data_IF_990724292385
#
_entry.id   IF_990724292385
#
_cell.length_a   1.000
_cell.length_b   1.000
_cell.length_c   1.000
_cell.angle_alpha   90.00
_cell.angle_beta   90.00
_cell.angle_gamma   90.00
#
_symmetry.space_group_name_H-M   'P 1'
#
loop_
_entity.id
_entity.type
_entity.pdbx_description
1 polymer ?
#
# COMPACT_ATOMS: atom_id res chain seq x y z
N UNK A 1 21.64 -22.52 21.77
CA UNK A 1 20.46 -23.04 20.77
C UNK A 1 20.51 -22.94 19.54
N UNK A 2 20.42 -24.22 18.69
CA UNK A 2 20.73 -24.07 17.43
C UNK A 2 19.72 -23.14 17.05
N UNK A 3 19.82 -21.93 16.34
CA UNK A 3 18.61 -21.06 15.87
C UNK A 3 18.10 -21.45 14.56
N UNK A 4 17.00 -21.64 14.12
CA UNK A 4 16.52 -21.94 12.85
C UNK A 4 16.35 -21.03 11.33
N UNK A 5 16.04 -20.06 11.55
CA UNK A 5 16.37 -18.85 10.90
C UNK A 5 17.40 -18.18 11.19
N UNK A 6 17.50 -16.83 10.49
CA UNK A 6 17.74 -15.06 11.00
C UNK A 6 16.62 -14.31 10.42
N UNK A 7 16.86 -13.47 11.68
CA UNK A 7 15.36 -12.67 11.48
C UNK A 7 15.96 -11.40 11.24
N UNK A 8 15.74 -10.83 9.69
CA UNK A 8 16.81 -9.24 9.73
C UNK A 8 15.98 -8.16 9.49
N UNK A 9 16.16 -7.07 10.09
CA UNK A 9 15.53 -6.17 10.58
C UNK A 9 16.01 -4.82 10.05
N UNK A 10 15.79 -3.87 9.15
CA UNK A 10 16.56 -2.44 9.18
C UNK A 10 15.35 -1.40 9.93
N UNK A 11 16.26 -0.25 10.49
CA UNK A 11 15.79 0.39 11.27
C UNK A 11 16.18 2.03 10.96
N UNK A 12 15.28 2.94 10.94
CA UNK A 12 15.63 4.17 11.07
C UNK A 12 14.88 5.06 11.80
N UNK A 13 15.49 5.98 13.32
CA UNK A 13 14.53 6.44 13.96
C UNK A 13 13.41 5.93 14.47
N UNK A 14 13.32 4.45 15.33
CA UNK A 14 12.29 3.92 15.42
C UNK A 14 12.40 3.28 16.72
N UNK A 15 13.02 3.90 18.08
CA UNK A 15 13.31 3.45 19.18
C UNK A 15 12.40 2.69 19.52
N UNK A 16 11.48 3.06 19.44
CA UNK A 16 9.72 2.36 20.63
C UNK A 16 9.70 1.26 19.92
N UNK A 17 9.25 1.53 18.93
CA UNK A 17 9.04 0.33 17.80
C UNK A 17 9.97 -1.15 17.56
N UNK A 18 10.76 -0.56 17.41
CA UNK A 18 11.83 -1.77 17.38
C UNK A 18 12.45 -2.35 18.89
N UNK A 19 12.30 -1.74 19.84
CA UNK A 19 12.70 -2.48 20.88
C UNK A 19 11.35 -3.20 21.33
N UNK A 20 10.11 -3.01 21.03
CA UNK A 20 8.82 -3.82 20.90
C UNK A 20 9.09 -5.30 19.71
N UNK A 21 9.65 -4.97 18.94
CA UNK A 21 10.24 -6.20 17.89
C UNK A 21 11.05 -6.94 18.28
N UNK A 22 11.88 -6.53 18.77
CA UNK A 22 13.37 -7.12 19.40
C UNK A 22 12.53 -8.16 20.64
N UNK A 23 12.35 -7.29 21.54
CA UNK A 23 11.44 -8.16 22.62
C UNK A 23 10.49 -9.29 22.00
N UNK A 24 9.90 -8.72 21.23
CA UNK A 24 9.01 -10.25 20.98
C UNK A 24 9.55 -11.49 20.12
N UNK A 25 11.23 -11.36 19.76
CA UNK A 25 11.87 -12.63 19.38
C UNK A 25 12.56 -13.08 20.12
N UNK A 26 13.19 -12.15 21.39
CA UNK A 26 14.28 -13.09 22.57
C UNK A 26 14.33 -14.01 22.88
N UNK A 27 12.80 -14.33 22.95
CA UNK A 27 12.95 -15.66 23.60
C UNK A 27 12.98 -17.09 22.49
N UNK A 28 12.76 -16.40 21.32
CA UNK A 28 12.23 -17.67 20.08
C UNK A 28 14.05 -18.20 19.70
N UNK A 29 14.33 -19.17 19.30
CA UNK A 29 15.30 -20.15 18.48
C UNK A 29 15.72 -19.72 17.39
N UNK A 30 15.98 -18.11 17.48
CA UNK A 30 16.03 -17.35 15.81
C UNK A 30 17.39 -16.47 16.24
N UNK A 31 18.09 -15.97 15.12
CA UNK A 31 19.54 -15.10 14.90
C UNK A 31 18.91 -13.45 14.36
N UNK A 32 18.90 -12.80 15.42
CA UNK A 32 18.53 -11.45 15.12
C UNK A 32 19.44 -10.46 14.48
N UNK A 33 19.47 -9.85 13.47
CA UNK A 33 20.25 -8.91 12.82
C UNK A 33 19.45 -7.68 12.69
N UNK A 34 20.01 -6.83 13.08
CA UNK A 34 19.29 -5.19 13.10
C UNK A 34 20.53 -4.19 12.41
N UNK A 35 20.25 -3.76 11.45
CA UNK A 35 20.90 -2.76 10.44
C UNK A 35 20.43 -1.27 10.90
N UNK A 36 20.84 -0.40 11.23
CA UNK A 36 20.92 0.93 11.39
C UNK A 36 20.86 1.90 10.64
N UNK A 37 20.01 2.57 10.00
CA UNK A 37 20.69 2.85 8.58
C UNK A 37 20.51 4.55 8.77
N UNK A 38 21.24 4.91 9.87
CA UNK A 38 21.56 6.62 10.54
C UNK A 38 20.30 6.92 10.98
N UNK A 39 20.12 6.32 12.14
CA UNK A 39 19.50 6.80 13.49
C UNK A 39 20.17 7.82 14.17
N UNK A 40 18.91 9.45 14.78
CA UNK A 40 19.62 9.91 15.66
C UNK A 40 18.47 10.19 16.82
N UNK A 41 18.06 9.57 17.12
CA UNK A 41 16.87 9.23 17.91
C UNK A 41 16.88 8.88 19.25
N UNK A 42 18.65 7.89 19.47
CA UNK A 42 18.98 7.18 20.33
C UNK A 42 18.92 5.87 20.30
N UNK A 43 18.23 5.27 18.98
CA UNK A 43 17.91 4.21 18.37
C UNK A 43 19.22 3.03 18.87
N UNK A 44 20.60 3.76 18.20
CA UNK A 44 21.92 3.23 17.78
C UNK A 44 22.49 2.99 19.72
N UNK A 45 22.25 3.81 20.56
CA UNK A 45 22.56 3.38 21.86
C UNK A 45 21.36 2.43 22.27
N UNK A 46 20.54 2.15 22.57
CA UNK A 46 19.88 1.49 23.08
C UNK A 46 19.73 -0.34 22.22
N UNK A 47 20.52 -0.20 21.00
CA UNK A 47 20.81 -1.84 20.35
C UNK A 47 22.24 -2.16 20.96
N UNK A 48 22.96 -1.08 21.17
CA UNK A 48 24.44 -1.19 21.56
C UNK A 48 24.23 -2.11 23.27
N UNK A 49 23.49 -1.89 23.87
CA UNK A 49 23.06 -2.27 24.75
C UNK A 49 22.29 -3.92 25.04
N UNK A 50 22.14 -4.35 23.84
CA UNK A 50 21.55 -5.75 23.63
C UNK A 50 22.54 -6.74 23.04
N UNK A 51 23.47 -7.31 23.71
CA UNK A 51 24.35 -8.32 23.52
C UNK A 51 23.31 -9.54 22.67
N UNK A 52 22.52 -9.95 22.49
CA UNK A 52 21.85 -10.67 21.79
C UNK A 52 21.42 -10.81 20.31
N UNK A 53 21.95 -9.39 19.94
CA UNK A 53 21.13 -8.96 18.36
C UNK A 53 22.96 -8.98 17.73
N UNK A 54 22.48 -9.24 16.44
CA UNK A 54 23.64 -8.20 15.97
C UNK A 54 23.33 -7.11 15.04
N UNK A 55 24.34 -6.03 15.35
CA UNK A 55 24.00 -5.00 15.34
C UNK A 55 24.95 -4.33 14.25
N UNK A 56 24.42 -3.82 12.98
CA UNK A 56 24.95 -3.72 11.78
C UNK A 56 24.51 -1.74 11.59
N UNK A 57 25.81 -1.32 10.39
CA UNK A 57 25.26 0.03 10.40
C UNK A 57 25.40 -0.35 8.51
N UNK A 58 24.04 0.89 7.72
CA UNK A 58 24.31 0.67 6.54
C UNK A 58 24.08 2.10 6.33
N UNK A 59 24.89 2.52 5.51
CA UNK A 59 24.64 4.51 5.16
C UNK A 59 23.75 4.17 3.71
N UNK A 60 22.57 4.96 4.06
CA UNK A 60 21.16 5.25 3.19
C UNK A 60 21.42 5.69 2.12
N UNK A 61 20.93 4.79 0.85
CA UNK A 61 21.60 5.42 -0.31
C UNK A 61 19.78 5.06 -1.41
N UNK A 62 18.93 5.54 -0.51
CA UNK A 62 17.77 5.89 -0.97
C UNK A 62 17.15 4.52 -1.64
N UNK A 63 17.01 3.63 -1.20
CA UNK A 63 17.42 2.26 -1.66
C UNK A 63 16.76 1.02 -0.08
N UNK A 64 15.50 0.78 -0.23
CA UNK A 64 15.10 -0.63 0.48
C UNK A 64 16.03 -1.66 0.41
N UNK A 65 15.75 -2.16 -0.74
CA UNK A 65 15.81 -3.57 -0.80
C UNK A 65 17.70 -3.65 -0.77
N UNK A 66 18.31 -2.55 -1.38
CA UNK A 66 19.70 -2.36 -1.09
C UNK A 66 19.67 -2.82 0.88
N UNK A 67 18.84 -1.91 1.42
CA UNK A 67 19.19 -2.30 3.16
C UNK A 67 18.89 -3.70 3.62
N UNK A 68 17.90 -4.02 3.16
CA UNK A 68 17.33 -5.23 3.47
C UNK A 68 18.34 -6.31 3.20
N UNK A 69 18.76 -6.73 1.38
CA UNK A 69 19.93 -7.22 1.29
C UNK A 69 21.28 -7.49 2.10
N UNK A 70 21.51 -5.96 2.52
CA UNK A 70 22.55 -6.10 3.51
C UNK A 70 22.18 -6.85 5.06
N UNK A 71 21.35 -6.87 5.31
CA UNK A 71 20.76 -6.78 6.66
C UNK A 71 21.00 -8.72 6.00
N UNK A 72 20.38 -9.15 5.15
CA UNK A 72 20.52 -10.77 4.69
C UNK A 72 21.86 -11.02 4.62
N UNK A 73 22.62 -10.10 4.47
CA UNK A 73 23.76 -10.47 3.59
C UNK A 73 24.98 -11.03 5.13
N UNK A 74 24.22 -10.44 6.01
CA UNK A 74 24.92 -10.63 7.40
C UNK A 74 24.05 -11.85 8.16
N UNK A 75 23.43 -12.19 7.42
CA UNK A 75 22.84 -13.75 8.40
C UNK A 75 23.90 -15.52 8.34
N UNK A 76 24.41 -15.86 9.70
CA UNK A 76 24.54 -16.79 9.49
C UNK A 76 23.65 -17.92 8.75
N UNK A 77 22.26 -18.03 9.41
CA UNK A 77 21.61 -18.78 8.70
C UNK A 77 21.18 -19.06 7.10
N UNK A 78 20.86 -19.99 6.33
CA UNK A 78 20.23 -20.18 5.07
C UNK A 78 19.05 -19.13 4.82
N UNK A 79 18.15 -19.74 5.53
CA UNK A 79 17.05 -19.37 5.72
C UNK A 79 16.67 -18.00 6.24
N UNK A 80 16.39 -17.26 6.20
CA UNK A 80 15.98 -15.54 6.61
C UNK A 80 13.82 -15.23 6.74
N UNK A 81 13.93 -14.45 7.61
CA UNK A 81 12.46 -13.60 7.84
C UNK A 81 12.98 -12.36 7.79
N UNK A 82 12.31 -11.30 6.73
CA UNK A 82 12.96 -10.34 6.98
C UNK A 82 11.47 -9.58 7.59
N UNK A 83 11.76 -8.72 8.39
CA UNK A 83 10.30 -7.48 9.03
C UNK A 83 10.53 -6.52 9.15
N UNK A 84 10.03 -5.47 9.14
CA UNK A 84 10.19 -3.85 9.66
C UNK A 84 10.15 -3.75 11.23
N UNK A 85 10.92 -2.74 11.65
CA UNK A 85 11.20 -1.98 12.58
C UNK A 85 9.87 -1.52 13.93
N UNK A 86 8.94 -1.86 13.12
CA UNK A 86 6.90 -1.32 13.49
C UNK A 86 6.57 -2.94 13.20
N UNK A 87 6.89 -3.86 12.81
CA UNK A 87 6.25 -5.15 13.05
C UNK A 87 6.79 -5.99 14.32
N UNK A 88 5.56 -6.55 14.55
CA UNK A 88 6.34 -7.18 15.99
C UNK A 88 5.53 -8.61 15.67
N UNK A 89 6.40 -9.59 16.46
CA UNK A 89 6.17 -11.54 16.55
C UNK A 89 4.81 -11.40 17.54
N UNK A 90 3.53 -11.50 17.10
CA UNK A 90 2.64 -12.33 17.67
C UNK A 90 2.24 -13.47 17.86
N UNK A 91 2.53 -14.40 16.98
CA UNK A 91 2.82 -15.78 17.00
C UNK A 91 3.55 -16.71 15.92
N UNK A 92 4.09 -17.50 16.69
CA UNK A 92 5.17 -18.25 15.81
C UNK A 92 4.68 -20.08 16.17
N UNK A 93 4.34 -21.16 15.77
CA UNK A 93 4.54 -22.26 15.71
C UNK A 93 6.15 -22.92 15.13
N UNK A 94 6.81 -22.71 16.19
CA UNK A 94 8.55 -23.40 15.17
C UNK A 94 8.76 -24.58 14.97
N UNK A 95 8.31 -25.50 15.76
CA UNK A 95 7.97 -27.03 15.20
C UNK A 95 7.80 -27.15 13.61
N UNK A 96 6.23 -26.35 13.69
CA UNK A 96 5.70 -26.45 12.33
C UNK A 96 6.53 -25.72 11.17
N UNK A 97 6.73 -24.38 11.28
CA UNK A 97 7.61 -23.46 10.70
C UNK A 97 9.24 -24.26 10.00
N UNK A 98 9.74 -24.95 11.20
CA UNK A 98 10.90 -26.08 10.69
C UNK A 98 10.57 -26.88 9.89
N UNK A 99 9.26 -27.65 9.71
CA UNK A 99 9.04 -28.59 8.90
C UNK A 99 8.52 -27.99 7.35
N UNK A 100 8.00 -27.16 7.64
CA UNK A 100 7.68 -26.25 6.75
C UNK A 100 8.70 -26.15 5.71
N UNK A 101 9.64 -25.26 6.30
CA UNK A 101 10.75 -24.97 5.93
C UNK A 101 11.38 -26.02 5.05
N UNK A 102 11.88 -26.97 6.01
CA UNK A 102 12.37 -28.24 5.36
C UNK A 102 11.52 -29.23 3.76
N UNK A 103 10.16 -28.59 3.80
CA UNK A 103 8.97 -29.32 2.71
C UNK A 103 9.06 -28.55 1.60
N UNK A 104 9.85 -26.85 1.77
CA UNK A 104 9.67 -26.17 1.10
C UNK A 104 11.04 -25.13 0.75
N UNK A 105 12.08 -25.75 0.16
CA UNK A 105 13.59 -25.54 0.31
C UNK A 105 13.62 -24.36 -0.91
N UNK A 106 12.81 -24.52 -2.00
CA UNK A 106 12.60 -23.39 -3.25
C UNK A 106 11.06 -22.46 -3.01
N UNK A 107 10.56 -22.81 -2.20
CA UNK A 107 9.52 -21.79 -2.11
C UNK A 107 9.61 -20.63 -0.98
N UNK A 108 8.87 -19.24 -1.55
CA UNK A 108 8.93 -17.95 -0.66
C UNK A 108 7.77 -18.47 0.51
N UNK A 109 7.73 -18.08 1.76
CA UNK A 109 7.04 -18.50 2.89
C UNK A 109 6.62 -17.26 3.18
N UNK A 110 5.09 -17.26 3.45
CA UNK A 110 4.11 -15.72 3.26
C UNK A 110 3.72 -16.23 4.97
N UNK A 111 3.85 -15.15 5.55
CA UNK A 111 3.62 -14.84 6.69
C UNK A 111 2.49 -13.97 6.91
N UNK A 112 1.78 -14.39 8.09
CA UNK A 112 0.38 -13.15 8.40
C UNK A 112 0.75 -12.31 8.76
N UNK A 113 -0.02 -10.70 8.37
CA UNK A 113 0.42 -9.70 8.97
C UNK A 113 -0.89 -9.11 9.24
N UNK A 114 -1.38 -8.43 10.83
CA UNK A 114 -2.38 -8.06 10.95
C UNK A 114 -2.04 -7.04 11.33
N UNK A 115 -2.67 -5.80 10.98
CA UNK A 115 -2.83 -4.15 10.80
C UNK A 115 -3.67 -4.14 12.53
N UNK A 116 -2.81 -3.45 13.42
CA UNK A 116 -3.47 -2.66 14.51
C UNK A 116 -3.75 -0.96 14.46
N UNK A 117 -4.86 -1.09 14.74
CA UNK A 117 -5.15 0.28 14.91
C UNK A 117 -5.91 0.80 16.38
N UNK A 118 -4.74 1.67 17.14
CA UNK A 118 -4.50 1.63 18.72
C UNK A 118 -6.21 2.80 18.95
N UNK A 119 -6.33 3.55 18.31
CA UNK A 119 -7.38 4.14 18.56
C UNK A 119 -8.63 3.91 17.95
N UNK A 120 -9.45 3.26 17.76
CA UNK A 120 -10.27 2.98 17.00
C UNK A 120 -11.04 1.57 17.16
N UNK A 121 -11.86 1.25 18.40
CA UNK A 121 -12.78 0.35 19.10
C UNK A 121 -13.40 -0.46 17.73
N UNK A 122 -13.82 0.26 16.57
CA UNK A 122 -14.40 -0.55 15.91
C UNK A 122 -14.00 -0.40 13.97
N UNK A 123 -12.50 -0.21 14.18
CA UNK A 123 -11.94 -0.93 12.54
C UNK A 123 -11.54 -2.19 12.68
N UNK A 124 -12.05 -3.00 12.20
CA UNK A 124 -11.99 -4.11 11.18
C UNK A 124 -10.37 -4.25 11.49
N UNK A 125 -9.84 -5.82 11.72
CA UNK A 125 -8.55 -6.08 11.38
C UNK A 125 -8.04 -6.29 10.08
N UNK A 126 -7.79 -5.06 9.41
CA UNK A 126 -7.29 -5.71 7.64
C UNK A 126 -5.85 -7.20 7.93
N UNK A 127 -6.25 -8.15 7.50
CA UNK A 127 -5.57 -9.40 7.34
C UNK A 127 -4.64 -9.62 6.25
N UNK A 128 -3.43 -9.94 5.89
CA UNK A 128 -2.76 -9.87 4.37
C UNK A 128 -1.87 -10.77 4.64
N UNK A 129 -1.13 -12.04 3.87
CA UNK A 129 -0.46 -13.00 2.99
C UNK A 129 0.96 -12.15 2.85
N UNK A 130 1.93 -11.67 3.12
CA UNK A 130 3.13 -11.09 2.70
C UNK A 130 4.40 -12.26 2.61
N UNK A 131 4.89 -12.11 2.08
CA UNK A 131 6.36 -13.07 1.30
C UNK A 131 7.32 -12.32 2.04
N UNK A 132 7.93 -13.05 2.96
CA UNK A 132 8.70 -13.13 3.95
C UNK A 132 9.99 -14.03 4.58
N UNK A 133 9.84 -15.30 4.33
CA UNK A 133 10.85 -16.07 4.96
C UNK A 133 11.13 -16.65 3.64
N UNK A 134 12.10 -17.10 3.16
CA UNK A 134 13.04 -17.86 1.84
C UNK A 134 14.36 -17.80 2.07
N UNK A 135 14.98 -18.94 1.28
CA UNK A 135 16.41 -19.22 1.19
C UNK A 135 17.33 -17.83 0.82
N UNK A 136 18.02 -17.28 1.58
CA UNK A 136 19.06 -16.08 0.66
C UNK A 136 19.99 -16.44 0.09
N UNK A 137 20.09 -18.10 -0.51
CA UNK A 137 20.80 -18.32 -1.47
C UNK A 137 20.40 -18.11 -2.89
N UNK A 138 18.88 -18.33 -2.89
CA UNK A 138 18.20 -18.07 -3.73
C UNK A 138 16.99 -17.38 -4.18
N UNK A 139 16.48 -16.10 -3.31
CA UNK A 139 15.96 -15.23 -3.33
C UNK A 139 16.58 -13.50 -2.62
N UNK A 140 16.30 -12.65 -3.26
CA UNK A 140 16.63 -11.07 -2.88
C UNK A 140 15.45 -10.31 -3.14
N UNK A 141 15.64 -9.16 -2.37
CA UNK A 141 14.51 -8.51 -2.37
C UNK A 141 14.84 -7.08 -3.67
N UNK A 142 14.30 -6.88 -4.82
CA UNK A 142 14.14 -6.22 -5.82
C UNK A 142 13.50 -5.02 -5.87
N UNK A 143 13.80 -3.48 -5.83
CA UNK A 143 13.45 -2.23 -6.34
C UNK A 143 13.45 -1.80 -4.72
N UNK A 144 13.75 -0.38 -4.96
CA UNK A 144 13.94 0.92 -4.14
C UNK A 144 12.93 1.29 -3.06
N UNK A 145 11.78 1.12 -3.39
CA UNK A 145 10.63 0.99 -2.30
C UNK A 145 9.98 0.05 -3.18
N UNK A 146 8.95 -0.04 -2.13
CA UNK A 146 7.71 -1.07 -2.38
C UNK A 146 8.47 -2.59 -3.13
N UNK A 147 9.33 -2.82 -2.09
CA UNK A 147 10.65 -3.98 -2.96
C UNK A 147 9.82 -5.38 -2.70
N UNK A 148 9.92 -5.92 -3.62
CA UNK A 148 9.49 -7.05 -3.91
C UNK A 148 10.68 -8.56 -4.01
N UNK A 149 10.31 -9.55 -3.20
CA UNK A 149 11.25 -11.13 -3.54
C UNK A 149 11.02 -11.15 -4.40
N UNK A 150 12.50 -11.79 -5.27
CA UNK A 150 12.70 -12.03 -6.51
C UNK A 150 13.37 -13.35 -6.22
N UNK A 151 13.59 -14.40 -6.95
CA UNK A 151 14.66 -15.31 -7.46
C UNK A 151 16.32 -13.93 -7.39
N UNK A 152 17.52 -14.71 -7.36
CA UNK A 152 18.57 -13.99 -8.19
C UNK A 152 18.34 -13.21 -9.38
N UNK A 153 17.71 -14.05 -10.52
CA UNK A 153 17.58 -13.26 -11.83
C UNK A 153 16.80 -12.17 -12.13
N UNK A 154 15.97 -11.53 -10.79
CA UNK A 154 14.81 -10.69 -11.04
C UNK A 154 13.65 -11.14 -11.03
N UNK A 155 13.51 -12.32 -11.03
CA UNK A 155 11.98 -12.84 -11.66
C UNK A 155 11.21 -13.22 -10.12
N UNK A 156 9.86 -12.92 -10.02
CA UNK A 156 8.48 -13.22 -9.38
C UNK A 156 8.10 -14.35 -9.44
N UNK A 157 8.74 -14.95 -10.38
CA UNK A 157 7.53 -16.65 -10.83
C UNK A 157 8.50 -17.81 -9.98
N UNK A 158 7.73 -18.06 -8.49
CA UNK A 158 8.31 -18.95 -7.35
C UNK A 158 6.96 -18.85 -7.31
N UNK A 159 6.91 -20.24 -6.38
CA UNK A 159 6.23 -20.80 -5.47
C UNK A 159 6.11 -20.20 -4.28
N UNK A 160 4.73 -20.04 -3.20
CA UNK A 160 4.70 -19.84 -1.88
C UNK A 160 4.34 -20.58 -0.97
N UNK A 161 4.24 -20.58 0.13
CA UNK A 161 3.54 -21.46 1.36
C UNK A 161 3.46 -20.72 2.32
N UNK A 162 2.26 -20.84 2.82
CA UNK A 162 1.71 -20.42 4.00
C UNK A 162 2.46 -20.67 5.32
N UNK A 163 3.35 -19.39 5.80
CA UNK A 163 4.13 -20.21 6.94
C UNK A 163 3.18 -20.13 8.52
N UNK A 164 3.47 -20.59 9.69
CA UNK A 164 2.61 -20.81 10.76
C UNK A 164 3.05 -19.58 11.42
N UNK A 165 3.43 -18.27 10.95
CA UNK A 165 3.75 -17.17 11.73
C UNK A 165 2.88 -16.13 11.70
N UNK A 166 2.75 -14.80 12.68
CA UNK A 166 1.69 -14.23 12.33
C UNK A 166 2.72 -12.69 13.31
N UNK A 167 2.36 -11.92 12.64
CA UNK A 167 2.89 -10.66 12.71
C UNK A 167 1.98 -9.51 13.22
N UNK A 168 2.35 -8.55 14.12
CA UNK A 168 1.18 -7.08 14.72
C UNK A 168 2.06 -5.91 13.45
N UNK A 169 1.64 -5.46 13.05
CA UNK A 169 1.91 -3.88 12.44
C UNK A 169 1.11 -3.15 13.09
N UNK A 170 1.55 -1.81 13.49
CA UNK A 170 1.31 -0.84 14.05
C UNK A 170 1.61 0.31 13.18
N UNK A 171 2.11 0.24 11.98
CA UNK A 171 2.57 1.52 11.23
C UNK A 171 1.37 2.03 10.35
N UNK A 172 -0.10 1.78 11.30
CA UNK A 172 -1.54 2.68 11.13
C UNK A 172 -1.78 3.44 11.70
N UNK A 173 -1.24 3.74 12.63
CA UNK A 173 -1.48 4.70 14.30
C UNK A 173 -0.66 6.31 13.66
N UNK A 174 -0.41 6.20 12.53
CA UNK A 174 0.10 7.62 12.65
C UNK A 174 -0.36 8.77 12.75
N UNK A 175 -0.27 10.19 13.66
CA UNK A 175 -0.69 11.58 13.23
C UNK A 175 -0.73 11.89 11.69
N UNK A 176 -1.64 12.64 11.38
CA UNK A 176 -2.04 13.13 9.65
C UNK A 176 -0.81 14.00 9.39
N UNK A 177 0.36 14.56 9.90
CA UNK A 177 1.55 15.02 10.02
C UNK A 177 2.61 14.08 9.38
N UNK A 178 2.70 13.20 10.51
CA UNK A 178 3.67 11.79 9.96
C UNK A 178 3.37 11.10 8.91
N UNK A 179 1.78 10.57 8.27
CA UNK A 179 0.94 10.59 7.32
C UNK A 179 1.96 11.17 5.83
N UNK A 180 1.67 12.20 6.40
CA UNK A 180 2.09 13.41 5.04
C UNK A 180 3.78 13.29 5.16
N UNK A 181 4.57 13.39 6.11
CA UNK A 181 5.91 13.11 6.03
C UNK A 181 5.68 11.77 5.19
N UNK A 182 5.59 10.57 5.77
CA UNK A 182 6.04 8.99 5.21
C UNK A 182 5.37 9.27 3.47
N UNK A 183 4.18 9.48 3.50
CA UNK A 183 3.78 9.99 1.32
C UNK A 183 4.75 11.10 0.82
N UNK A 184 5.03 11.92 1.21
CA UNK A 184 6.45 12.90 0.68
C UNK A 184 7.84 11.75 0.56
N UNK A 185 8.41 11.31 1.64
CA UNK A 185 9.56 10.34 1.77
C UNK A 185 8.88 9.30 0.28
N UNK A 186 8.11 8.36 -0.08
CA UNK A 186 7.68 7.75 -0.57
C UNK A 186 7.29 8.29 -1.96
N UNK A 187 7.01 9.65 -1.78
CA UNK A 187 6.75 10.23 -3.43
C UNK A 187 8.14 10.67 -3.96
N UNK A 188 9.11 10.94 -3.20
CA UNK A 188 10.37 11.51 -3.64
C UNK A 188 11.16 10.31 -4.04
N UNK A 189 11.21 8.53 -3.41
CA UNK A 189 11.28 7.61 -4.13
C UNK A 189 11.16 7.53 -5.43
N UNK A 190 10.10 7.20 -4.98
CA UNK A 190 9.67 6.53 -6.42
C UNK A 190 9.51 7.54 -7.93
N UNK A 191 9.03 8.98 -7.80
CA UNK A 191 9.60 9.95 -8.66
C UNK A 191 11.34 9.21 -8.85
N UNK A 192 12.55 9.34 -7.74
CA UNK A 192 13.74 8.83 -8.70
C UNK A 192 13.45 7.46 -9.26
N UNK A 193 12.91 6.54 -9.09
CA UNK A 193 12.65 5.35 -9.73
C UNK A 193 12.03 5.54 -11.05
N UNK A 194 10.97 6.46 -11.23
CA UNK A 194 9.82 6.37 -12.51
C UNK A 194 10.74 7.34 -13.42
N UNK A 195 11.78 8.35 -12.95
CA UNK A 195 13.08 9.16 -13.51
C UNK A 195 14.01 7.71 -14.51
N UNK A 196 14.34 6.90 -13.49
CA UNK A 196 15.06 6.32 -14.03
C UNK A 196 14.66 5.26 -14.91
N UNK A 197 13.38 4.35 -14.65
CA UNK A 197 12.33 4.12 -15.77
C UNK A 197 12.43 5.16 -16.91
N UNK A 198 11.95 6.17 -16.79
CA UNK A 198 11.60 6.56 -18.00
C UNK A 198 12.75 7.01 -18.90
N UNK A 199 13.96 7.48 -18.34
CA UNK A 199 15.32 7.83 -19.44
C UNK A 199 16.03 6.36 -20.01
N UNK A 200 15.86 5.48 -19.27
CA UNK A 200 15.92 4.29 -19.78
C UNK A 200 15.40 3.79 -21.02
N UNK A 201 14.29 3.83 -21.36
CA UNK A 201 13.58 3.89 -22.88
C UNK A 201 14.26 4.82 -23.57
N UNK A 202 14.83 5.84 -23.24
CA UNK A 202 15.43 7.08 -23.89
C UNK A 202 16.77 6.90 -24.60
N UNK A 203 16.85 5.23 -25.02
CA UNK A 203 18.16 4.69 -26.15
C UNK A 203 19.10 4.39 -25.28
N UNK A 204 19.34 3.80 -23.78
CA UNK A 204 20.51 3.19 -23.71
C UNK A 204 21.46 4.25 -23.05
N UNK A 205 20.97 5.11 -22.90
CA UNK A 205 22.28 6.26 -21.94
C UNK A 205 21.96 5.85 -20.33
N UNK A 206 23.48 5.38 -19.96
CA UNK A 206 23.82 4.91 -18.95
C UNK A 206 23.68 6.45 -18.04
N UNK A 207 23.32 6.57 -16.81
CA UNK A 207 22.40 7.30 -15.90
C UNK A 207 22.91 7.88 -15.21
N UNK A 208 24.03 8.99 -15.51
CA UNK A 208 24.88 9.78 -14.55
C UNK A 208 24.14 10.48 -13.55
N UNK A 209 24.69 10.59 -11.99
CA UNK A 209 24.19 11.50 -11.18
C UNK A 209 23.73 12.53 -11.33
N UNK A 210 24.61 13.20 -12.63
CA UNK A 210 23.97 14.25 -12.97
C UNK A 210 22.23 14.59 -14.09
N UNK A 211 22.06 13.32 -13.93
CA UNK A 211 21.02 13.39 -14.99
C UNK A 211 19.87 13.26 -13.95
N UNK A 212 19.66 12.69 -12.36
CA UNK A 212 18.87 12.68 -12.01
C UNK A 212 18.79 14.04 -10.97
N UNK A 213 17.62 14.73 -11.59
CA UNK A 213 16.89 15.70 -11.29
C UNK A 213 16.52 16.81 -12.18
N UNK A 214 16.63 16.42 -13.48
CA UNK A 214 16.36 17.02 -14.81
C UNK A 214 15.46 17.08 -15.24
N UNK A 215 14.84 15.99 -14.93
CA UNK A 215 13.50 15.65 -15.11
C UNK A 215 12.77 15.85 -14.04
N UNK A 216 11.57 16.74 -14.22
CA UNK A 216 10.73 16.43 -12.95
C UNK A 216 9.17 15.80 -12.92
N UNK A 217 8.49 15.54 -11.73
CA UNK A 217 7.30 14.66 -12.53
C UNK A 217 6.54 14.97 -13.74
N UNK A 218 6.27 15.86 -13.73
CA UNK A 218 5.67 17.18 -15.10
C UNK A 218 6.24 16.55 -16.39
N UNK A 219 7.25 16.43 -16.69
CA UNK A 219 8.22 16.35 -17.20
C UNK A 219 8.02 14.83 -17.57
N UNK A 220 8.01 13.68 -16.65
CA UNK A 220 8.01 12.46 -16.67
C UNK A 220 6.53 11.87 -17.15
N UNK A 221 5.46 12.39 -16.69
CA UNK A 221 4.27 12.33 -17.17
C UNK A 221 4.12 12.70 -18.78
N UNK A 222 4.46 14.07 -19.45
CA UNK A 222 4.30 14.42 -20.93
C UNK A 222 5.24 13.56 -21.34
N UNK A 223 6.24 13.23 -20.90
CA UNK A 223 7.09 12.20 -22.30
C UNK A 223 6.20 11.16 -21.82
N UNK A 224 5.87 9.78 -21.00
CA UNK A 224 5.01 9.42 -21.34
C UNK A 224 4.11 9.10 -21.59
N UNK A 225 3.08 10.32 -21.82
CA UNK A 225 1.79 10.99 -22.38
C UNK A 225 2.01 10.77 -23.88
N UNK A 226 3.49 11.48 -24.35
CA UNK A 226 3.69 11.38 -25.79
C UNK A 226 4.15 10.54 -26.45
N UNK A 227 4.81 9.53 -25.67
CA UNK A 227 4.87 7.96 -26.23
C UNK A 227 4.07 7.61 -26.58
N UNK A 228 3.29 7.35 -25.40
CA UNK A 228 1.74 6.18 -26.09
C UNK A 228 1.07 7.09 -27.06
N UNK A 229 0.81 7.88 -27.41
CA UNK A 229 0.19 8.73 -28.37
C UNK A 229 1.28 8.71 -29.84
N UNK A 230 2.52 8.04 -29.51
CA UNK A 230 3.33 8.42 -30.82
C UNK A 230 2.57 6.67 -31.61
N UNK A 231 2.86 5.76 -31.22
CA UNK A 231 2.61 4.49 -31.52
C UNK A 231 3.37 3.43 -32.02
N UNK A 232 4.76 4.03 -31.74
CA UNK A 232 5.70 3.38 -32.39
C UNK A 232 6.45 2.51 -32.08
N UNK A 233 7.93 1.97 -31.36
CA UNK A 233 8.38 0.80 -31.22
C UNK A 233 8.80 1.00 -29.89
N UNK A 234 9.23 2.43 -29.62
CA UNK A 234 9.48 2.72 -28.04
C UNK A 234 8.13 2.82 -27.34
N UNK A 235 6.61 2.82 -27.81
CA UNK A 235 5.29 2.62 -27.17
C UNK A 235 5.23 1.47 -26.97
N UNK A 236 5.33 0.40 -27.80
CA UNK A 236 5.00 -1.07 -27.70
C UNK A 236 6.08 -1.29 -26.35
N UNK A 237 7.24 -0.94 -26.40
CA UNK A 237 8.23 -1.44 -24.99
C UNK A 237 7.41 -0.46 -24.12
N UNK A 238 6.87 0.44 -23.50
CA UNK A 238 6.68 0.77 -22.76
C UNK A 238 5.30 0.47 -22.27
N UNK A 239 4.11 0.27 -23.32
CA UNK A 239 3.18 -0.64 -23.12
C UNK A 239 3.43 -2.01 -22.62
N UNK A 240 4.20 -2.80 -22.33
CA UNK A 240 4.51 -4.18 -22.16
C UNK A 240 5.56 -3.91 -20.31
N UNK A 241 5.90 -3.11 -20.36
CA UNK A 241 6.46 -2.58 -19.04
C UNK A 241 5.25 -2.48 -17.85
N UNK A 242 5.08 -3.73 -17.17
CA UNK A 242 4.14 -4.08 -16.18
C UNK A 242 4.60 -2.85 -14.89
N UNK A 243 5.70 -2.58 -14.65
CA UNK A 243 6.28 -1.90 -13.27
C UNK A 243 6.23 -0.41 -13.50
N UNK A 244 6.01 0.10 -14.93
CA UNK A 244 6.12 1.43 -15.00
C UNK A 244 3.85 2.11 -14.53
N UNK A 245 3.43 0.98 -14.85
CA UNK A 245 1.57 1.60 -14.53
C UNK A 245 1.97 1.02 -12.81
N UNK A 246 2.46 0.19 -12.21
CA UNK A 246 2.49 0.00 -10.93
C UNK A 246 3.00 1.41 -9.95
N UNK A 247 4.62 1.80 -10.51
CA UNK A 247 5.31 2.79 -9.96
C UNK A 247 3.85 4.35 -10.31
N UNK A 248 2.96 4.38 -11.44
CA UNK A 248 2.66 5.65 -11.52
C UNK A 248 0.89 5.63 -10.88
N UNK A 249 0.90 4.09 -10.46
CA UNK A 249 -0.40 3.75 -9.03
C UNK A 249 0.35 3.90 -8.13
N UNK A 250 1.59 3.88 -7.38
CA UNK A 250 2.35 4.15 -5.97
C UNK A 250 2.02 5.81 -5.86
N UNK A 251 2.55 6.58 -7.14
CA UNK A 251 2.70 7.95 -7.08
C UNK A 251 1.32 8.75 -6.67
N UNK A 252 0.12 7.77 -7.67
CA UNK A 252 -0.65 9.03 -7.59
C UNK A 252 -1.32 8.50 -6.16
N UNK A 253 -1.49 7.53 -5.81
CA UNK A 253 -1.74 7.15 -4.11
C UNK A 253 -1.12 7.43 -3.11
N UNK A 254 0.74 7.87 -3.53
CA UNK A 254 1.20 9.06 -2.41
C UNK A 254 0.58 10.63 -2.62
N UNK A 255 0.49 10.91 -3.86
CA UNK A 255 -0.15 12.46 -3.60
C UNK A 255 -0.95 12.14 -3.09
N UNK A 256 -2.13 11.67 -3.67
CA UNK A 256 -4.06 11.50 -2.78
C UNK A 256 -3.70 11.42 -1.12
N UNK A 257 -2.78 10.58 -0.75
CA UNK A 257 -3.06 10.40 0.69
C UNK A 257 -1.91 12.04 1.43
N UNK A 258 -1.24 12.48 0.56
CA UNK A 258 -0.75 13.74 0.77
C UNK A 258 -1.56 14.84 0.90
N UNK A 259 -2.59 14.38 -0.19
CA UNK A 259 -3.61 15.87 -0.17
C UNK A 259 -3.39 16.46 -1.33
N UNK A 260 -2.38 16.06 -2.42
CA UNK A 260 -2.34 16.84 -3.48
C UNK A 260 -3.38 15.89 -5.15
N UNK A 261 -4.52 16.19 -5.04
CA UNK A 261 -5.63 15.71 -5.52
C UNK A 261 -5.29 15.73 -7.07
N UNK A 262 -4.85 17.16 -7.27
CA UNK A 262 -4.63 17.24 -8.82
C UNK A 262 -3.06 16.21 -9.30
N UNK A 263 -2.17 16.43 -8.72
CA UNK A 263 -0.85 15.35 -9.12
C UNK A 263 -1.36 13.81 -9.12
N UNK A 264 -2.65 13.74 -8.05
CA UNK A 264 -2.99 12.77 -7.96
C UNK A 264 -3.82 11.76 -8.89
N UNK A 265 -4.37 12.86 -9.74
CA UNK A 265 -5.39 12.66 -10.55
C UNK A 265 -4.53 12.49 -11.79
N UNK A 266 -3.05 13.25 -12.55
CA UNK A 266 -2.50 13.65 -13.29
C UNK A 266 -1.28 11.68 -13.55
N UNK A 267 -1.53 11.27 -12.27
CA UNK A 267 -0.44 10.08 -12.23
C UNK A 267 -1.06 8.68 -12.72
N UNK A 268 -3.00 8.88 -11.71
CA UNK A 268 -3.87 7.74 -11.92
C UNK A 268 -4.41 7.92 -13.71
N UNK A 269 -4.43 8.95 -14.07
CA UNK A 269 -4.90 9.10 -15.76
C UNK A 269 -3.69 8.54 -16.88
N UNK A 270 -2.50 9.05 -16.32
CA UNK A 270 -1.72 8.36 -17.08
C UNK A 270 -1.29 6.88 -16.95
N UNK A 271 -1.56 6.56 -15.91
CA UNK A 271 -1.53 4.61 -15.49
C UNK A 271 -2.35 4.36 -16.01
N UNK A 272 -3.45 4.57 -16.53
CA UNK A 272 -5.14 4.23 -17.18
C UNK A 272 -4.76 4.11 -18.57
N UNK A 273 -4.02 4.60 -19.12
CA UNK A 273 -3.56 4.54 -20.47
C UNK A 273 -2.45 3.14 -20.58
N UNK A 274 -2.39 2.57 -20.20
CA UNK A 274 -2.17 0.84 -20.21
C UNK A 274 -2.89 0.28 -20.40
N UNK A 275 -2.85 -1.03 -20.94
CA UNK A 275 -3.53 -2.18 -21.11
C UNK A 275 -3.34 -2.99 -20.21
N UNK A 276 -4.30 -2.76 -18.97
CA UNK A 276 -4.16 -3.09 -16.93
C UNK A 276 -5.51 -4.22 -17.46
N UNK A 277 -5.15 -5.06 -16.80
CA UNK A 277 -5.88 -6.57 -16.24
C UNK A 277 -6.53 -5.70 -15.13
N UNK A 278 -7.81 -5.26 -15.25
CA UNK A 278 -9.13 -5.19 -14.11
C UNK A 278 -9.22 -5.70 -13.23
N UNK A 279 -8.59 -7.54 -12.56
CA UNK A 279 -8.65 -8.33 -12.22
C UNK A 279 -7.39 -7.91 -10.97
N UNK A 280 -6.70 -7.30 -11.25
CA UNK A 280 -5.44 -6.67 -10.45
C UNK A 280 -5.90 -6.06 -9.33
N UNK A 281 -5.67 -6.36 -7.96
CA UNK A 281 -5.97 -5.59 -7.16
C UNK A 281 -5.51 -4.19 -6.82
N UNK A 282 -4.23 -3.66 -7.43
CA UNK A 282 -3.63 -2.39 -7.33
C UNK A 282 -3.97 -1.63 -8.68
N UNK A 283 -5.18 -2.60 -9.62
CA UNK A 283 -5.76 -1.67 -10.74
C UNK A 283 -7.18 -1.36 -10.50
N UNK A 284 -7.79 -1.93 -9.64
CA UNK A 284 -9.15 -1.97 -9.07
C UNK A 284 -8.82 -1.08 -7.76
N UNK A 285 -7.72 -0.59 -6.73
CA UNK A 285 -7.33 0.37 -6.04
C UNK A 285 -6.94 1.71 -6.65
N UNK A 286 -6.32 1.43 -7.96
CA UNK A 286 -5.97 2.82 -8.46
C UNK A 286 -7.47 3.53 -9.55
N UNK A 287 -8.15 2.38 -9.43
CA UNK A 287 -9.64 3.47 -10.87
C UNK A 287 -10.45 3.98 -9.37
N UNK A 288 -10.45 3.34 -7.98
CA UNK A 288 -11.38 3.75 -6.78
C UNK A 288 -10.97 5.31 -6.49
N UNK A 289 -9.64 5.22 -6.26
CA UNK A 289 -8.77 5.89 -5.86
C UNK A 289 -8.65 7.18 -6.51
N UNK A 290 -8.93 7.09 -7.88
CA UNK A 290 -9.10 8.00 -9.13
C UNK A 290 -9.84 8.53 -8.83
N UNK A 291 -11.14 8.31 -8.81
CA UNK A 291 -12.62 8.51 -8.54
C UNK A 291 -12.84 9.28 -7.13
N UNK A 292 -11.94 8.85 -6.59
CA UNK A 292 -12.29 9.72 -5.32
C UNK A 292 -11.14 10.91 -5.37
N UNK A 293 -10.44 11.05 -5.80
CA UNK A 293 -9.40 12.05 -6.27
C UNK A 293 -9.59 13.12 -7.35
N UNK A 294 -10.26 12.43 -8.25
CA UNK A 294 -11.19 13.62 -9.13
C UNK A 294 -12.15 14.54 -8.23
N UNK A 295 -13.24 13.76 -7.06
CA UNK A 295 -14.35 14.14 -6.65
C UNK A 295 -13.55 15.15 -5.93
N UNK A 296 -12.60 15.36 -5.37
CA UNK A 296 -11.68 15.79 -4.19
C UNK A 296 -10.99 16.88 -4.73
N UNK A 297 -10.36 16.99 -5.78
CA UNK A 297 -9.50 18.18 -6.80
C UNK A 297 -11.11 18.72 -7.26
N UNK A 298 -12.29 18.73 -7.03
CA UNK A 298 -12.99 19.80 -7.65
C UNK A 298 -13.24 18.81 -8.91
N UNK A 299 -12.97 17.77 -9.26
CA UNK A 299 -13.38 17.48 -11.19
C UNK A 299 -14.49 16.33 -10.74
N UNK A 300 -15.68 16.81 -9.98
CA UNK A 300 -16.65 15.41 -9.98
C UNK A 300 -17.23 15.60 -11.34
N UNK A 301 -17.90 16.39 -12.59
CA UNK A 301 -17.74 16.39 -13.73
C UNK A 301 -17.00 14.97 -14.71
N UNK A 302 -15.74 15.19 -14.50
CA UNK A 302 -14.68 14.75 -15.34
C UNK A 302 -15.16 12.91 -14.81
N UNK A 303 -15.66 12.67 -13.62
CA UNK A 303 -15.66 11.60 -13.15
C UNK A 303 -17.00 10.75 -13.42
N UNK A 304 -17.64 11.52 -14.28
CA UNK A 304 -18.79 10.67 -14.62
C UNK A 304 -18.34 9.54 -15.99
N UNK A 305 -16.66 9.95 -16.28
CA UNK A 305 -16.28 8.76 -17.69
C UNK A 305 -16.44 7.49 -16.64
N UNK A 306 -16.47 7.19 -15.42
CA UNK A 306 -16.25 5.73 -15.00
C UNK A 306 -17.87 5.36 -15.73
N UNK A 307 -18.83 5.31 -15.70
CA UNK A 307 -19.94 5.10 -16.34
C UNK A 307 -19.33 4.32 -17.35
N UNK A 308 -17.92 4.90 -18.58
CA UNK A 308 -17.89 3.90 -19.44
C UNK A 308 -17.34 2.50 -18.84
N UNK A 309 -16.80 2.22 -17.73
CA UNK A 309 -15.62 1.27 -17.23
C UNK A 309 -16.65 0.08 -15.86
N UNK A 310 -17.99 1.21 -16.14
CA UNK A 310 -18.71 0.72 -15.13
C UNK A 310 -18.93 -1.30 -15.10
N UNK A 311 -19.27 -2.06 -16.41
CA UNK A 311 -19.42 -3.00 -16.93
C UNK A 311 -17.81 -4.06 -15.86
N UNK A 312 -17.15 -3.76 -16.18
CA UNK A 312 -15.26 -3.89 -15.56
C UNK A 312 -15.46 -4.33 -14.01
N UNK A 313 -15.32 -2.83 -13.17
CA UNK A 313 -15.34 -2.63 -12.16
C UNK A 313 -16.54 -2.68 -11.47
N UNK A 314 -18.11 -2.83 -11.83
CA UNK A 314 -19.31 -2.35 -11.10
C UNK A 314 -19.47 -3.28 -10.00
N UNK A 315 -18.45 -5.07 -10.19
CA UNK A 315 -19.10 -5.58 -9.54
C UNK A 315 -18.82 -5.79 -7.70
N UNK A 316 -18.68 -4.44 -7.34
CA UNK A 316 -18.01 -4.68 -5.99
C UNK A 316 -18.91 -3.67 -5.29
N UNK A 317 -18.87 -3.61 -4.12
CA UNK A 317 -19.46 -2.24 -3.04
C UNK A 317 -19.07 -1.01 -3.60
N UNK A 318 -17.40 -1.22 -3.05
CA UNK A 318 -16.93 0.00 -3.29
C UNK A 318 -16.99 0.62 -4.79
N UNK A 319 -17.30 0.19 -5.75
CA UNK A 319 -17.15 1.18 -6.83
C UNK A 319 -18.90 1.16 -6.49
N UNK A 320 -19.46 1.05 -6.51
CA UNK A 320 -20.66 1.24 -6.64
C UNK A 320 -21.17 2.33 -5.67
N UNK A 321 -20.22 2.25 -4.43
CA UNK A 321 -20.57 3.50 -3.53
C UNK A 321 -20.04 4.42 -4.02
N UNK A 322 -18.74 4.47 -4.94
CA UNK A 322 -17.71 5.46 -5.71
C UNK A 322 -18.75 6.00 -6.55
N UNK A 323 -19.47 5.58 -7.65
CA UNK A 323 -20.79 5.90 -8.53
C UNK A 323 -21.39 6.79 -7.99
N UNK A 324 -22.04 6.23 -6.26
CA UNK A 324 -23.07 7.42 -5.59
C UNK A 324 -22.30 8.44 -5.29
N UNK A 325 -21.62 8.24 -5.10
CA UNK A 325 -20.40 9.82 -4.85
C UNK A 325 -20.42 10.98 -5.89
N UNK A 326 -19.66 10.14 -6.68
CA UNK A 326 -19.92 10.80 -8.27
C UNK A 326 -20.98 11.19 -8.64
N UNK A 327 -21.86 9.95 -8.84
CA UNK A 327 -23.43 11.25 -9.21
C UNK A 327 -23.47 12.32 -7.98
N UNK A 328 -23.58 11.61 -6.68
CA UNK A 328 -23.95 13.00 -6.05
C UNK A 328 -23.33 14.24 -5.98
N UNK A 329 -22.55 14.39 -6.39
CA UNK A 329 -21.31 15.65 -6.24
C UNK A 329 -21.95 16.34 -7.84
N UNK A 330 -22.03 15.35 -8.97
CA UNK A 330 -23.09 16.10 -9.91
C UNK A 330 -24.35 16.20 -10.15
N UNK A 331 -24.86 16.44 -8.21
CA UNK A 331 -26.41 16.96 -8.27
C UNK A 331 -27.12 15.56 -9.10
N UNK A 332 -27.04 14.13 -9.75
CA UNK A 332 -27.59 12.99 -9.90
C UNK A 332 -28.26 12.38 -9.15
N UNK A 333 -29.32 12.90 -8.34
CA UNK A 333 -29.34 12.86 -6.47
C UNK A 333 -30.21 10.81 -6.93
N UNK A 334 -31.02 11.03 -7.79
CA UNK A 334 -31.88 9.61 -7.51
C UNK A 334 -31.30 8.78 -8.58
N UNK A 335 -29.95 8.97 -9.39
CA UNK A 335 -29.05 7.67 -9.41
C UNK A 335 -28.45 7.62 -8.68
N UNK A 336 -27.67 8.91 -7.73
CA UNK A 336 -26.92 8.40 -6.23
C UNK A 336 -27.67 7.64 -5.39
N UNK A 337 -28.81 7.59 -5.23
CA UNK A 337 -29.22 6.72 -4.29
C UNK A 337 -29.50 5.16 -4.75
N UNK A 338 -29.83 5.52 -5.94
CA UNK A 338 -29.67 4.03 -6.73
C UNK A 338 -28.68 3.25 -6.22
N UNK A 339 -27.01 4.13 -6.97
CA UNK A 339 -25.84 3.08 -6.73
C UNK A 339 -25.66 2.94 -5.29
N UNK A 340 -26.27 3.52 -4.26
CA UNK A 340 -25.46 3.39 -2.76
C UNK A 340 -26.73 2.33 -2.56
N UNK A 341 -27.77 2.12 -2.90
CA UNK A 341 -28.90 0.74 -2.81
C UNK A 341 -28.26 -0.29 -3.33
N UNK A 342 -27.67 -0.23 -4.56
CA UNK A 342 -26.59 -1.59 -5.11
C UNK A 342 -25.51 -1.80 -4.50
N UNK A 343 -25.01 -1.08 -3.83
CA UNK A 343 -23.31 -1.27 -2.98
C UNK A 343 -24.12 -1.90 -1.65
N UNK A 344 -25.24 -1.07 -0.88
CA UNK A 344 -25.96 -1.93 0.06
C UNK A 344 -26.23 -3.56 -0.23
N UNK A 345 -26.05 -4.16 -1.56
CA UNK A 345 -26.59 -5.40 -1.70
C UNK A 345 -25.95 -6.30 -2.59
N UNK A 346 -24.88 -5.95 -2.26
CA UNK A 346 -23.43 -6.56 -2.44
C UNK A 346 -22.70 -6.65 -0.81
N UNK A 347 -21.56 -7.80 -1.61
CA UNK A 347 -20.73 -8.49 -0.27
C UNK A 347 -20.07 -6.82 0.44
N UNK A 348 -18.92 -7.34 1.95
CA UNK A 348 -18.99 -6.64 2.15
C UNK A 348 -17.53 -6.21 1.05
N UNK A 349 -17.09 -5.32 1.01
CA UNK A 349 -16.47 -4.75 0.29
C UNK A 349 -15.14 -4.24 0.87
N UNK A 350 -13.96 -4.16 0.39
CA UNK A 350 -12.55 -3.44 0.89
C UNK A 350 -12.55 -2.54 1.77
N UNK A 351 -13.34 -1.25 1.63
CA UNK A 351 -13.51 -0.43 2.46
C UNK A 351 -14.52 -0.68 3.40
N UNK A 352 -14.22 -0.66 5.04
CA UNK A 352 -15.44 -1.29 5.48
C UNK A 352 -16.92 0.48 5.84
N UNK A 353 -18.07 -0.39 5.57
CA UNK A 353 -19.34 0.67 5.21
C UNK A 353 -19.86 0.80 4.35
N UNK A 354 -19.08 0.56 2.87
CA UNK A 354 -19.27 1.07 1.76
C UNK A 354 -20.46 0.03 1.56
N UNK A 355 -20.96 -0.89 1.95
CA UNK A 355 -22.23 -1.70 1.69
C UNK A 355 -23.24 -1.65 3.21
N UNK A 356 -23.08 -0.43 3.76
CA UNK A 356 -24.05 -0.59 4.85
C UNK A 356 -23.91 1.15 5.28
N UNK A 357 -23.74 1.01 6.30
CA UNK A 357 -23.94 2.47 7.39
C UNK A 357 -23.63 3.97 6.27
N UNK A 358 -22.28 3.76 5.61
CA UNK A 358 -21.81 4.97 4.79
C UNK A 358 -22.43 5.22 3.94
N UNK A 359 -23.09 4.17 2.75
CA UNK A 359 -24.09 4.21 1.90
C UNK A 359 -25.32 4.95 2.24
N UNK A 360 -26.47 4.09 3.30
CA UNK A 360 -27.59 4.72 4.27
C UNK A 360 -27.27 6.14 4.94
N UNK A 361 -26.04 6.78 5.14
CA UNK A 361 -25.89 8.12 5.44
C UNK A 361 -25.76 8.66 4.28
N UNK A 362 -24.99 8.64 3.70
CA UNK A 362 -25.01 9.50 1.88
C UNK A 362 -26.56 9.50 1.31
N UNK A 363 -27.17 8.41 1.48
CA UNK A 363 -29.00 8.51 1.51
C UNK A 363 -29.42 9.30 2.04
N UNK A 364 -29.35 9.18 2.85
CA UNK A 364 -30.24 10.41 4.51
C UNK A 364 -29.94 11.74 4.00
N UNK A 365 -28.37 11.53 3.81
CA UNK A 365 -27.91 13.56 3.17
C UNK A 365 -28.68 13.96 2.11
N UNK A 366 -28.82 13.31 1.00
CA UNK A 366 -29.58 13.33 -0.20
C UNK A 366 -30.69 13.81 0.23
N UNK A 367 -31.70 12.87 0.79
CA UNK A 367 -33.28 13.33 1.32
C UNK A 367 -33.30 14.28 2.26
N UNK A 368 -32.21 15.03 2.78
CA UNK A 368 -32.26 15.65 3.99
C UNK A 368 -31.63 17.70 3.15
N UNK A 369 -31.11 16.94 1.52
CA UNK A 369 -30.14 18.40 0.91
C UNK A 369 -32.48 18.54 -0.15
N UNK A 370 -32.68 17.37 0.01
CA UNK A 370 -33.98 17.73 -1.26
C UNK A 370 -35.33 18.21 -0.13
N UNK A 371 -34.86 18.35 1.31
CA UNK A 371 -35.78 18.82 2.44
C UNK A 371 -36.80 17.86 2.45
N UNK A 372 -36.90 16.23 2.00
CA UNK A 372 -37.43 15.38 2.64
C UNK A 372 -36.71 14.71 4.03
N UNK A 373 -37.58 15.48 5.16
CA UNK A 373 -37.11 14.95 6.51
C UNK A 373 -37.48 13.50 7.06
N UNK A 374 -38.33 13.02 6.46
CA UNK A 374 -38.91 11.53 7.04
C UNK A 374 -38.00 10.82 6.21
N UNK A 375 -37.68 10.82 4.85
CA UNK A 375 -36.69 9.14 4.38
C UNK A 375 -35.36 9.82 5.20
N UNK A 376 -34.91 10.98 5.01
CA UNK A 376 -33.57 10.86 5.94
C UNK A 376 -33.44 10.63 7.17
N UNK A 377 -34.05 10.72 8.31
CA UNK A 377 -34.50 10.40 9.41
C UNK A 377 -34.35 8.83 8.76
N UNK A 378 -34.75 8.20 8.16
CA UNK A 378 -35.04 6.70 8.20
C UNK A 378 -34.02 6.07 7.67
N UNK A 379 -32.82 7.12 6.91
CA UNK A 379 -32.10 5.89 6.57
C UNK A 379 -30.71 6.09 7.50
N UNK A 380 -30.74 7.78 8.31
CA UNK A 380 -30.45 7.77 9.68
C UNK A 380 -30.02 7.14 10.58
N UNK A 381 -31.30 6.00 10.55
CA UNK A 381 -31.27 5.04 11.54
C UNK A 381 -30.68 3.59 11.19
N UNK A 382 -30.88 3.39 10.30
CA UNK A 382 -30.22 2.40 9.48
C UNK A 382 -29.02 2.49 9.61
N UNK A 383 -27.95 3.76 10.13
CA UNK A 383 -26.71 3.60 9.97
C UNK A 383 -26.01 2.92 11.24
N UNK A 384 -27.11 2.76 12.34
CA UNK A 384 -26.28 1.60 13.41
C UNK A 384 -25.21 2.16 14.23
N UNK A 385 -25.90 3.40 14.87
CA UNK A 385 -24.49 3.56 15.85
C UNK A 385 -23.13 4.75 15.21
N UNK A 386 -23.79 4.99 13.90
CA UNK A 386 -22.74 5.53 13.14
C UNK A 386 -22.90 7.35 13.84
N UNK A 387 -21.76 7.45 14.50
CA UNK A 387 -21.68 8.68 15.39
C UNK A 387 -22.35 10.44 14.22
N UNK A 388 -21.87 10.32 13.13
CA UNK A 388 -22.24 11.44 12.30
C UNK A 388 -23.41 11.59 11.64
N UNK A 389 -24.73 9.93 11.31
CA UNK A 389 -25.90 9.86 11.52
C UNK A 389 -26.25 10.33 12.61
N UNK A 390 -26.27 9.66 13.79
CA UNK A 390 -26.61 10.03 15.04
C UNK A 390 -26.74 11.52 15.61
N UNK A 391 -25.60 12.79 15.40
CA UNK A 391 -25.80 14.01 15.60
C UNK A 391 -26.55 14.41 14.31
N UNK A 392 -26.48 14.06 13.15
CA UNK A 392 -27.75 14.72 11.95
C UNK A 392 -29.21 14.12 13.16
N UNK A 393 -29.80 13.28 13.61
CA UNK A 393 -30.82 13.02 14.31
C UNK A 393 -31.26 13.74 15.18
N UNK A 394 -30.21 14.12 16.23
CA UNK A 394 -30.34 15.04 17.20
C UNK A 394 -30.32 16.35 16.90
N UNK A 395 -30.21 16.85 15.91
CA UNK A 395 -30.17 18.09 14.97
C UNK A 395 -31.53 18.90 14.06
N UNK A 396 -32.38 17.19 13.93
CA UNK A 396 -33.30 17.33 13.38
C UNK A 396 -34.69 16.86 14.35
N UNK A 397 -34.34 17.28 15.97
CA UNK A 397 -35.44 16.93 16.87
C UNK A 397 -35.92 18.11 17.16
#
# INVERSE_FOLDING_TARGET
>A
MKTILSVCIITKNEKQNLKQCIMALKEKPVEIIVVDTGSTDGTQQMLEQMEYIHLEHFIWCNDFAAAKNYAISKATNDVVMVIDSDEYLDHIDIPALEQMIQKNPNKVGRIKRRNIFKHSEQKPENREWINRIFSRKKFQYEGRIHEQVTDLNGKEDYETYEAPVTILHSGYDLSEEERKKKAKRNIDLLDLELQRLVLSYKGGIELTKDDFGKLNAKACLSYISNIIVQADEQAEKLQHDDRLPYILYQLGKGYYMAGDFQMACAYFECGLYFDLNPKLEYVIDMVETYGYALINSGQAEQALFFENIYEEFGNTADFKFLMGLIYMNNEMFDAAVEEFKRAVRMPEGRTQGTNSYLAYYNIGVIYECLGDQERAKMYYYKCGGYVPAENRLNDMK
#
